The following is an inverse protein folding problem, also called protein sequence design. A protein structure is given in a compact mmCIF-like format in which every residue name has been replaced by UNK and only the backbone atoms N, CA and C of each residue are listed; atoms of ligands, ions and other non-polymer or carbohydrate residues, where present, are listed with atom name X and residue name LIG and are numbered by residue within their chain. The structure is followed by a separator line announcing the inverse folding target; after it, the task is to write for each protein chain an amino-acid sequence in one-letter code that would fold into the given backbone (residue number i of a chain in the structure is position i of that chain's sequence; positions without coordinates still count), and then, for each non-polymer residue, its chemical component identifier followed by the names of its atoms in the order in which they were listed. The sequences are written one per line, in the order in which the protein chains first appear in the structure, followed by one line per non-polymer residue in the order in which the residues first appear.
data_IF_134173774206
#
_entry.id   IF_134173774206
#
_cell.length_a   1.000
_cell.length_b   1.000
_cell.length_c   1.000
_cell.angle_alpha   90.00
_cell.angle_beta   90.00
_cell.angle_gamma   90.00
#
_symmetry.space_group_name_H-M   'P 1'
#
loop_
_entity.id
_entity.type
_entity.pdbx_description
1 polymer ?
#
# COMPACT_ATOMS: atom_id res chain seq x y z
N UNK A 1 28.27 6.32 -7.23
CA UNK A 1 27.34 6.67 -6.54
C UNK A 1 27.36 4.95 -5.64
N UNK A 2 27.64 5.59 -4.36
CA UNK A 2 28.20 4.68 -3.41
C UNK A 2 27.33 3.60 -2.88
N UNK A 3 27.22 2.30 -2.95
CA UNK A 3 26.37 1.36 -2.30
C UNK A 3 25.38 1.86 -1.25
N UNK A 4 25.81 2.18 -0.28
CA UNK A 4 24.82 3.11 0.89
C UNK A 4 24.06 4.00 0.04
N UNK A 5 24.50 4.95 -0.82
CA UNK A 5 23.69 6.57 -1.07
C UNK A 5 22.48 5.33 -1.82
N UNK A 6 22.69 4.37 -3.21
CA UNK A 6 21.85 3.65 -3.59
C UNK A 6 21.30 2.91 -2.84
N UNK A 7 21.68 2.14 -2.01
CA UNK A 7 20.14 1.56 -0.94
C UNK A 7 19.42 2.16 -0.33
N UNK A 8 20.31 3.34 -0.08
CA UNK A 8 19.28 4.51 0.58
C UNK A 8 18.60 4.72 0.16
N UNK A 9 18.21 5.60 -1.58
CA UNK A 9 17.67 6.09 -2.42
C UNK A 9 16.33 4.55 -3.32
N UNK A 10 16.68 3.30 -2.66
CA UNK A 10 15.99 2.06 -2.89
C UNK A 10 14.96 2.34 -1.97
N UNK A 11 15.39 2.25 -0.65
CA UNK A 11 14.64 2.60 0.38
C UNK A 11 13.31 3.81 0.65
N UNK A 12 13.79 4.68 -0.12
CA UNK A 12 12.70 6.33 -0.24
C UNK A 12 12.26 6.49 -1.35
N UNK A 13 12.37 5.04 -2.15
CA UNK A 13 11.49 5.23 -3.26
C UNK A 13 10.16 4.37 -3.35
N UNK A 14 10.89 2.91 -2.15
CA UNK A 14 9.57 1.79 -1.70
C UNK A 14 9.12 2.56 -0.66
N UNK A 15 9.69 3.05 0.42
CA UNK A 15 8.27 4.29 1.29
C UNK A 15 7.55 5.64 0.42
N UNK A 16 8.26 6.00 -1.38
CA UNK A 16 7.20 7.38 -1.51
C UNK A 16 5.65 5.84 -1.94
N UNK A 17 6.62 4.62 -2.85
CA UNK A 17 5.73 4.00 -3.58
C UNK A 17 4.33 3.83 -2.18
N UNK A 18 4.55 3.16 -1.03
CA UNK A 18 3.61 2.62 -0.13
C UNK A 18 2.90 4.06 0.08
N UNK A 19 3.15 5.03 0.45
CA UNK A 19 2.39 6.35 0.86
C UNK A 19 1.64 6.68 -0.70
N UNK A 20 2.01 6.82 -1.63
CA UNK A 20 0.98 6.83 -2.44
C UNK A 20 -0.31 5.77 -2.89
N UNK A 21 0.10 4.02 -2.51
CA UNK A 21 -0.83 3.43 -2.35
C UNK A 21 -1.97 3.54 -1.70
N UNK A 22 -1.33 4.47 -0.41
CA UNK A 22 -2.08 4.40 0.67
C UNK A 22 -3.00 5.21 0.53
N UNK A 23 -2.53 6.45 -0.01
CA UNK A 23 -3.29 7.84 -0.87
C UNK A 23 -4.36 7.38 -1.12
N UNK A 24 -4.03 6.60 -2.52
CA UNK A 24 -4.70 6.17 -3.51
C UNK A 24 -6.37 5.21 -3.41
N UNK A 25 -5.42 4.76 -2.10
CA UNK A 25 -6.92 3.61 -1.74
C UNK A 25 -7.88 4.69 -0.90
N UNK A 26 -7.24 5.03 -0.12
CA UNK A 26 -8.10 5.62 0.74
C UNK A 26 -9.67 6.50 -0.48
N UNK A 27 -8.96 7.12 -0.96
CA UNK A 27 -9.67 7.97 -2.61
C UNK A 27 -10.87 6.78 -3.03
N UNK A 28 -10.19 5.63 -2.88
CA UNK A 28 -11.20 4.71 -3.45
C UNK A 28 -12.55 4.62 -2.96
N UNK A 29 -13.87 5.05 -3.20
CA UNK A 29 -14.91 4.74 -2.83
C UNK A 29 -15.69 3.46 -2.55
N UNK A 30 -15.26 2.92 -1.13
CA UNK A 30 -15.31 1.62 -0.90
C UNK A 30 -16.69 1.16 -0.56
N UNK A 31 -17.34 0.95 -1.80
CA UNK A 31 -18.93 -0.24 -2.04
C UNK A 31 -18.75 -1.74 -0.68
N UNK A 32 -18.37 -1.25 0.09
CA UNK A 32 -18.02 -2.29 1.21
C UNK A 32 -19.41 -1.54 2.55
N UNK A 33 -19.48 -0.77 2.24
CA UNK A 33 -20.71 -0.09 3.14
C UNK A 33 -21.78 0.57 2.24
N UNK A 34 -22.76 0.23 2.53
CA UNK A 34 -24.04 0.24 2.01
C UNK A 34 -24.14 2.18 1.76
N UNK A 35 -23.95 2.91 0.86
CA UNK A 35 -24.20 4.00 0.74
C UNK A 35 -25.82 4.28 1.12
N UNK A 36 -25.60 5.17 2.09
CA UNK A 36 -27.19 5.72 3.02
C UNK A 36 -27.76 6.93 1.66
N UNK A 37 -27.03 6.81 0.69
CA UNK A 37 -27.49 7.87 -0.67
C UNK A 37 -28.31 7.02 -1.93
N UNK A 38 -28.28 5.56 -1.81
CA UNK A 38 -28.89 4.81 -2.84
C UNK A 38 -30.45 5.13 -2.76
N UNK A 39 -31.27 5.88 -3.17
CA UNK A 39 -33.02 6.25 -2.77
C UNK A 39 -32.86 7.92 -2.75
N UNK A 40 -33.78 8.51 -3.59
CA UNK A 40 -34.32 9.69 -3.37
C UNK A 40 -35.57 8.88 -2.41
N UNK A 41 -36.31 9.42 -1.78
CA UNK A 41 -37.10 9.27 -0.50
C UNK A 41 -38.34 8.41 -1.60
N UNK A 42 -38.29 7.22 -1.33
CA UNK A 42 -39.86 6.61 -1.67
C UNK A 42 -39.22 5.82 -3.19
N UNK A 43 -38.14 5.43 -4.11
CA UNK A 43 -37.44 4.67 -4.67
C UNK A 43 -36.76 3.20 -4.49
N UNK A 44 -36.07 3.62 -3.17
CA UNK A 44 -34.88 2.46 -3.01
C UNK A 44 -34.83 2.27 -1.55
N UNK A 45 -35.66 1.97 -0.58
CA UNK A 45 -35.44 1.28 0.63
C UNK A 45 -35.37 0.38 0.84
N UNK A 46 -34.81 0.32 2.12
CA UNK A 46 -34.08 -0.96 3.09
C UNK A 46 -33.97 -2.11 1.97
N UNK A 47 -34.68 -2.89 1.62
CA UNK A 47 -34.25 -4.46 1.42
C UNK A 47 -33.72 -4.43 0.16
N UNK A 48 -34.18 -3.47 -1.03
CA UNK A 48 -33.88 -3.15 -2.95
C UNK A 48 -32.65 -2.90 -2.88
N UNK A 49 -32.33 -2.27 -1.93
CA UNK A 49 -31.04 -1.31 -2.46
C UNK A 49 -29.86 -2.10 -0.82
N UNK A 50 -30.36 -2.87 0.17
CA UNK A 50 -29.26 -3.61 0.67
C UNK A 50 -29.14 -4.99 -0.37
N UNK A 51 -30.24 -5.77 -1.21
CA UNK A 51 -30.25 -6.29 -2.32
C UNK A 51 -29.34 -6.09 -3.52
N UNK A 52 -29.44 -4.71 -4.04
CA UNK A 52 -28.53 -4.54 -4.81
C UNK A 52 -26.77 -4.63 -4.57
N UNK A 53 -27.02 -3.51 -3.02
CA UNK A 53 -25.54 -3.67 -1.95
C UNK A 53 -25.03 -4.80 -2.37
N UNK A 54 -25.79 -5.92 -1.71
CA UNK A 54 -25.06 -7.57 -1.13
C UNK A 54 -24.62 -8.10 -2.77
N UNK A 55 -25.43 -8.08 -3.66
CA UNK A 55 -25.69 -9.09 -4.73
C UNK A 55 -25.09 -8.52 -6.04
N UNK A 56 -24.87 -7.37 -6.26
CA UNK A 56 -24.35 -6.80 -7.61
C UNK A 56 -23.12 -5.78 -6.74
N UNK A 57 -23.62 -4.97 -6.19
CA UNK A 57 -22.00 -3.59 -5.98
C UNK A 57 -21.20 -4.33 -4.88
N UNK A 58 -21.52 -5.05 -3.69
CA UNK A 58 -20.39 -5.84 -3.17
C UNK A 58 -19.51 -6.77 -4.06
N UNK A 59 -19.94 -7.56 -4.64
CA UNK A 59 -18.46 -8.56 -5.61
C UNK A 59 -18.30 -7.80 -6.56
N UNK A 60 -18.80 -6.81 -7.05
CA UNK A 60 -17.85 -5.66 -7.81
C UNK A 60 -16.85 -4.94 -6.97
N UNK A 61 -17.02 -5.14 -5.94
CA UNK A 61 -15.74 -4.12 -4.47
C UNK A 61 -14.90 -4.95 -4.60
N UNK A 62 -15.49 -6.36 -3.97
CA UNK A 62 -13.99 -7.82 -3.51
C UNK A 62 -13.20 -7.77 -4.37
N UNK A 63 -13.21 -7.47 -5.65
CA UNK A 63 -12.04 -7.56 -6.39
C UNK A 63 -10.67 -6.27 -6.27
N UNK A 64 -10.91 -5.11 -5.64
CA UNK A 64 -9.84 -3.95 -5.63
C UNK A 64 -9.06 -4.47 -4.34
N UNK A 65 -10.11 -4.25 -3.10
CA UNK A 65 -9.82 -4.39 -1.60
C UNK A 65 -8.14 -5.23 -1.59
N UNK A 66 -8.35 -6.63 -1.77
CA UNK A 66 -7.96 -7.76 -1.83
C UNK A 66 -6.62 -7.52 -2.70
N UNK A 67 -6.51 -6.83 -4.26
CA UNK A 67 -5.54 -6.74 -4.70
C UNK A 67 -4.71 -5.55 -4.30
N UNK A 68 -5.34 -4.56 -3.48
CA UNK A 68 -4.81 -3.28 -3.34
C UNK A 68 -4.03 -3.76 -1.79
N UNK A 69 -4.43 -4.70 -1.39
CA UNK A 69 -3.90 -4.99 -0.08
C UNK A 69 -2.92 -5.99 -0.02
N UNK A 70 -2.81 -6.78 -1.09
CA UNK A 70 -1.53 -7.81 -1.45
C UNK A 70 -0.42 -6.69 -2.36
N UNK A 71 -0.94 -5.63 -2.77
CA UNK A 71 0.53 -4.80 -3.35
C UNK A 71 0.43 -4.17 -1.95
N UNK A 72 -0.08 -3.72 -1.34
CA UNK A 72 0.27 -2.88 0.30
C UNK A 72 1.63 -3.86 0.50
N UNK A 73 1.03 -5.52 0.72
CA UNK A 73 1.95 -6.06 1.62
C UNK A 73 2.95 -6.03 0.79
N UNK A 74 3.23 -6.21 -0.36
CA UNK A 74 4.18 -6.75 -1.39
C UNK A 74 5.68 -5.65 -1.23
N UNK A 75 5.00 -4.69 -1.35
CA UNK A 75 6.29 -3.61 -1.38
C UNK A 75 6.67 -3.31 -0.10
N UNK A 76 5.35 -3.76 1.61
CA UNK A 76 6.31 -3.49 2.64
C UNK A 76 7.34 -4.45 2.88
N UNK A 77 7.14 -5.76 2.40
CA UNK A 77 7.55 -7.08 2.48
C UNK A 77 9.39 -6.71 1.70
N UNK A 78 8.97 -5.88 0.51
CA UNK A 78 10.38 -5.48 -0.48
C UNK A 78 10.87 -4.23 0.44
N UNK A 79 10.09 -3.51 1.10
CA UNK A 79 11.08 -2.11 1.93
C UNK A 79 11.90 -2.94 2.69
N UNK A 80 11.16 -3.87 3.78
CA UNK A 80 11.98 -4.39 5.07
C UNK A 80 13.40 -5.12 4.35
N UNK A 81 13.05 -5.61 3.29
CA UNK A 81 13.90 -5.83 2.44
C UNK A 81 15.24 -5.21 1.80
N UNK A 82 14.97 -4.13 1.50
CA UNK A 82 15.84 -2.78 1.60
C UNK A 82 16.30 -2.10 2.47
N UNK A 83 15.73 -2.66 3.20
CA UNK A 83 15.81 -1.48 5.00
C UNK A 83 17.34 -2.41 5.06
N UNK A 84 17.17 -4.15 5.62
CA UNK A 84 18.22 -5.12 5.35
C UNK A 84 19.65 -5.07 4.87
N UNK A 85 19.04 -4.50 3.51
CA UNK A 85 20.15 -4.25 2.47
C UNK A 85 21.04 -2.87 3.07
N UNK A 86 19.96 -2.03 2.65
CA UNK A 86 20.75 -1.04 3.56
C UNK A 86 21.55 -1.18 4.52
N UNK A 87 21.20 -1.37 5.75
CA UNK A 87 21.97 -1.81 7.24
C UNK A 87 23.69 -2.58 6.78
N UNK A 88 23.57 -3.56 6.09
CA UNK A 88 24.46 -4.13 5.47
C UNK A 88 25.47 -3.18 4.77
N UNK A 89 24.76 -2.33 4.16
CA UNK A 89 25.75 -1.66 3.01
C UNK A 89 26.92 -0.78 4.03
N UNK A 90 26.05 0.16 5.09
CA UNK A 90 26.40 0.78 6.31
C UNK A 90 27.48 0.06 7.00
N UNK A 91 27.28 -1.26 7.34
CA UNK A 91 28.13 -1.60 8.08
C UNK A 91 29.54 -1.75 7.33
N UNK A 92 29.47 -2.79 5.89
CA UNK A 92 30.53 -2.90 4.87
C UNK A 92 31.50 -1.46 5.14
N UNK A 93 31.07 -0.36 4.78
CA UNK A 93 31.37 0.54 4.89
C UNK A 93 31.99 1.32 5.97
N UNK A 94 31.83 1.08 7.38
CA UNK A 94 32.36 1.57 8.58
C UNK A 94 33.35 0.33 7.88
N UNK A 95 33.35 -0.47 8.51
CA UNK A 95 34.58 -1.70 8.33
C UNK A 95 35.50 -1.42 7.96
N UNK A 96 35.70 -1.05 6.73
CA UNK A 96 36.27 -0.78 5.22
C UNK A 96 36.63 0.76 5.98
N UNK A 97 35.91 2.11 6.83
CA UNK A 97 36.69 2.86 6.78
C UNK A 97 37.66 2.62 8.20
N UNK A 98 37.50 1.73 9.14
CA UNK A 98 38.22 1.62 10.10
C UNK A 98 39.71 0.34 9.56
N UNK A 99 39.61 -0.43 8.71
CA UNK A 99 40.43 -0.86 8.31
C UNK A 99 41.56 0.05 7.48
N UNK A 100 41.32 1.51 6.77
CA UNK A 100 41.98 2.34 6.14
C UNK A 100 42.16 3.49 6.68
N UNK A 101 41.60 3.74 8.12
CA UNK A 101 42.32 4.90 9.31
C UNK A 101 42.99 4.33 9.63
N UNK A 102 44.69 4.67 9.62
CA UNK A 102 46.00 4.02 10.21
C UNK A 102 45.94 4.51 11.99
#
# INVERSE_FOLDING_TARGET
MDPVERSQQRVDELRALLRDLRAARADVPSLSRPTGSVGAPGTWTGKAADRLHRDQLVPLSGGLDPALQRAEQAIQDELDHARRAHDRAEADAEEQRRATTP
#
